data_IF_198826034442
#
_entry.id   IF_198826034442
#
_cell.length_a   1.000
_cell.length_b   1.000
_cell.length_c   1.000
_cell.angle_alpha   90.00
_cell.angle_beta   90.00
_cell.angle_gamma   90.00
#
_symmetry.space_group_name_H-M   'P 1'
#
loop_
_entity.id
_entity.type
_entity.pdbx_description
1 polymer ?
#
# COMPACT_ATOMS: atom_id res chain seq x y z
N UNK A 1 7.02 -19.29 19.66
CA UNK A 1 7.38 -18.27 19.06
C UNK A 1 7.30 -17.95 17.30
N UNK A 2 6.21 -17.08 16.56
CA UNK A 2 6.31 -17.07 15.30
C UNK A 2 7.80 -16.28 15.07
N UNK A 3 8.38 -17.05 14.22
CA UNK A 3 9.48 -16.34 13.93
C UNK A 3 9.80 -14.74 13.16
N UNK A 4 10.02 -13.53 13.64
CA UNK A 4 9.92 -12.50 13.15
C UNK A 4 10.72 -13.08 11.99
N UNK A 5 10.64 -12.30 10.40
CA UNK A 5 11.41 -12.51 9.81
C UNK A 5 12.23 -11.27 10.05
N UNK A 6 13.51 -11.30 9.33
CA UNK A 6 14.39 -10.23 9.32
C UNK A 6 13.65 -9.39 7.87
N UNK A 7 14.41 -8.36 7.56
CA UNK A 7 13.70 -6.86 6.85
C UNK A 7 13.97 -7.79 5.38
N UNK A 8 15.80 -8.82 5.37
CA UNK A 8 16.28 -8.72 3.92
C UNK A 8 15.44 -10.32 3.64
N UNK A 9 15.01 -11.04 4.90
CA UNK A 9 14.26 -12.25 4.45
C UNK A 9 12.12 -11.51 4.00
N UNK A 10 11.94 -10.96 4.85
CA UNK A 10 10.76 -9.96 4.19
C UNK A 10 10.51 -9.50 2.53
N UNK A 11 12.24 -8.35 2.69
CA UNK A 11 11.85 -8.30 1.14
C UNK A 11 12.16 -9.17 0.27
N UNK A 12 13.32 -9.73 0.63
CA UNK A 12 13.48 -11.43 -0.34
C UNK A 12 12.09 -12.20 -0.77
N UNK A 13 11.36 -12.28 0.34
CA UNK A 13 10.38 -13.13 0.10
C UNK A 13 8.92 -12.17 -0.65
N UNK A 14 8.85 -10.83 -0.58
CA UNK A 14 7.89 -9.96 -1.71
C UNK A 14 8.65 -9.72 -2.76
N UNK A 15 9.99 -9.46 -2.76
CA UNK A 15 10.32 -9.13 -4.05
C UNK A 15 11.15 -10.05 -5.19
N UNK A 16 11.44 -11.45 -4.50
CA UNK A 16 12.00 -12.34 -5.40
C UNK A 16 13.39 -12.07 -5.06
N UNK A 17 14.13 -10.97 -5.24
CA UNK A 17 15.70 -10.49 -4.76
C UNK A 17 16.08 -10.01 -3.39
N UNK A 18 17.46 -10.14 -2.97
CA UNK A 18 17.63 -9.81 -1.68
C UNK A 18 17.31 -8.53 -1.70
N UNK A 19 17.50 -7.60 -0.52
CA UNK A 19 17.51 -6.25 -0.04
C UNK A 19 19.28 -5.49 -0.85
N UNK A 20 18.64 -4.68 -1.65
CA UNK A 20 19.99 -4.02 -2.52
C UNK A 20 20.28 -4.76 -3.40
N UNK A 21 19.99 -6.17 -4.07
CA UNK A 21 20.42 -6.37 -5.31
C UNK A 21 19.72 -5.56 -6.73
N UNK A 22 20.11 -5.50 -7.44
CA UNK A 22 20.08 -5.05 -8.85
C UNK A 22 18.29 -5.50 -9.68
N UNK A 23 17.54 -4.77 -9.88
CA UNK A 23 16.76 -5.56 -10.95
C UNK A 23 15.52 -5.44 -9.88
N UNK A 24 15.48 -4.66 -8.02
CA UNK A 24 15.05 -4.55 -6.99
C UNK A 24 13.68 -3.79 -7.44
N UNK A 25 13.84 -2.50 -8.45
CA UNK A 25 12.47 -1.90 -8.62
C UNK A 25 11.62 -2.54 -9.62
N UNK A 26 12.64 -3.02 -10.43
CA UNK A 26 11.74 -4.07 -11.68
C UNK A 26 10.80 -4.73 -11.00
N UNK A 27 11.48 -5.70 -10.17
CA UNK A 27 10.83 -7.09 -10.02
C UNK A 27 9.45 -6.24 -8.53
N UNK A 28 10.01 -5.33 -8.24
CA UNK A 28 8.60 -4.36 -7.33
C UNK A 28 7.73 -4.21 -8.22
N UNK A 29 7.93 -3.29 -9.02
CA UNK A 29 7.01 -2.95 -9.90
C UNK A 29 5.88 -3.79 -10.81
N UNK A 30 7.04 -4.82 -11.24
CA UNK A 30 6.12 -5.95 -12.11
C UNK A 30 5.25 -6.83 -11.42
N UNK A 31 5.76 -7.33 -10.23
CA UNK A 31 5.14 -8.18 -9.27
C UNK A 31 3.83 -7.03 -8.47
N UNK A 32 3.84 -5.98 -8.10
CA UNK A 32 2.98 -5.13 -7.66
C UNK A 32 1.70 -4.58 -8.97
N UNK A 33 2.09 -4.48 -9.82
CA UNK A 33 1.27 -3.80 -10.62
C UNK A 33 0.54 -5.79 -11.36
N UNK A 34 1.49 -6.70 -11.49
CA UNK A 34 1.16 -7.84 -11.92
C UNK A 34 0.14 -8.42 -10.77
N UNK A 35 -0.07 -8.14 -9.48
CA UNK A 35 -0.74 -8.80 -8.61
C UNK A 35 -2.17 -9.04 -9.20
N UNK A 36 -2.41 -10.10 -8.61
CA UNK A 36 -4.05 -11.06 -8.52
C UNK A 36 -5.15 -10.16 -7.76
N UNK A 37 -4.61 -9.44 -6.80
CA UNK A 37 -5.66 -8.51 -6.30
C UNK A 37 -5.43 -6.91 -6.18
N UNK A 38 -6.20 -6.18 -5.51
CA UNK A 38 -5.35 -4.78 -5.01
C UNK A 38 -4.90 -4.92 -3.73
N UNK A 39 -5.54 -5.80 -2.73
CA UNK A 39 -4.89 -6.44 -1.48
C UNK A 39 -3.55 -7.09 -1.96
N UNK A 40 -2.90 -7.58 -2.37
CA UNK A 40 -1.95 -7.91 -3.08
C UNK A 40 -0.91 -7.05 -3.81
N UNK A 41 -1.19 -6.19 -4.00
CA UNK A 41 -0.47 -5.04 -4.85
C UNK A 41 0.39 -4.58 -3.53
N UNK A 42 -0.72 -4.42 -2.64
CA UNK A 42 0.69 -3.70 -1.18
C UNK A 42 1.32 -4.26 -0.74
N UNK A 43 1.23 -6.00 -0.78
CA UNK A 43 2.04 -6.55 -0.68
C UNK A 43 3.47 -6.39 -1.09
N UNK A 44 3.39 -6.30 -2.42
CA UNK A 44 4.46 -6.20 -3.12
C UNK A 44 5.18 -4.19 -3.40
N UNK A 45 4.46 -3.38 -3.28
CA UNK A 45 4.84 -2.45 -3.38
C UNK A 45 5.34 -1.62 -2.13
N UNK A 46 6.77 -1.32 -2.76
CA UNK A 46 7.23 -0.65 -1.29
C UNK A 46 7.82 -1.79 -0.05
N UNK A 47 8.65 -2.72 -0.32
CA UNK A 47 8.30 -3.71 1.14
C UNK A 47 9.65 -3.48 1.96
N UNK A 48 10.45 -2.57 2.07
CA UNK A 48 10.99 -2.21 2.87
C UNK A 48 9.98 -1.55 4.10
N UNK A 49 8.79 -0.30 3.38
CA UNK A 49 7.83 0.31 3.99
C UNK A 49 7.00 -0.41 4.24
N UNK A 50 6.44 -1.45 3.91
CA UNK A 50 5.82 -2.54 4.06
C UNK A 50 5.94 -3.20 5.32
N UNK A 51 7.47 -3.42 5.48
CA UNK A 51 8.05 -4.23 6.69
C UNK A 51 7.69 -3.39 8.00
N UNK A 52 8.09 -1.85 7.96
CA UNK A 52 7.85 -1.34 9.32
C UNK A 52 6.54 -0.75 9.42
N UNK A 53 5.77 -0.76 8.44
CA UNK A 53 3.90 -0.73 9.26
C UNK A 53 3.58 -1.78 9.67
N UNK A 54 3.88 -2.88 8.89
CA UNK A 54 3.64 -3.82 9.38
C UNK A 54 3.92 -4.30 10.88
N UNK A 55 5.36 -4.11 11.17
CA UNK A 55 5.47 -4.64 12.22
C UNK A 55 5.52 -3.73 13.57
N UNK A 56 5.19 -2.47 13.16
CA UNK A 56 4.73 -1.30 14.35
C UNK A 56 3.78 -0.78 14.51
N UNK A 57 3.00 -1.00 12.86
CA UNK A 57 1.53 -0.20 12.87
C UNK A 57 0.23 -1.61 13.16
N UNK A 58 0.53 -2.46 12.02
CA UNK A 58 -0.70 -3.39 11.41
C UNK A 58 -0.54 -4.45 12.72
N UNK A 59 0.60 -4.67 13.10
CA UNK A 59 0.51 -5.82 14.12
C UNK A 59 0.03 -5.86 15.22
N UNK A 60 0.41 -4.49 15.93
CA UNK A 60 0.06 -4.14 16.93
C UNK A 60 -1.27 -3.62 17.30
N UNK A 61 -2.23 -3.23 16.08
CA UNK A 61 -3.08 -2.52 16.08
C UNK A 61 -4.23 -4.18 15.83
N UNK A 62 -3.32 -4.81 15.61
CA UNK A 62 -4.61 -6.41 15.25
C UNK A 62 -4.48 -7.06 16.23
N UNK A 63 -3.75 -6.72 17.13
CA UNK A 63 -3.95 -7.70 18.44
C UNK A 63 -5.31 -7.36 19.56
N UNK A 64 -5.71 -6.11 19.23
CA UNK A 64 -6.97 -5.46 19.61
C UNK A 64 -8.18 -5.12 18.77
N UNK A 65 -7.95 -4.73 17.37
CA UNK A 65 -8.55 -4.11 16.63
C UNK A 65 -9.35 -5.06 15.59
N UNK A 66 -10.26 -5.34 15.15
CA UNK A 66 -10.48 -5.88 13.89
C UNK A 66 -9.54 -5.86 12.50
N UNK A 67 -9.13 -7.05 12.02
CA UNK A 67 -8.10 -6.53 10.88
C UNK A 67 -8.51 -5.33 9.69
N UNK A 68 -9.79 -5.23 9.78
CA UNK A 68 -10.57 -4.35 8.85
C UNK A 68 -9.57 -3.17 9.31
N UNK A 69 -10.16 -2.79 10.26
CA UNK A 69 -9.80 -1.53 10.85
C UNK A 69 -8.26 -1.27 10.91
N UNK A 70 -7.87 -2.36 12.01
CA UNK A 70 -6.22 -2.28 11.99
C UNK A 70 -5.14 -1.91 10.20
N UNK A 71 -5.83 -2.54 9.23
CA UNK A 71 -5.75 -1.80 7.61
C UNK A 71 -6.07 -0.81 7.85
N UNK A 72 -7.11 -0.25 7.54
CA UNK A 72 -7.60 1.42 7.83
C UNK A 72 -6.63 2.25 8.08
N UNK A 73 -6.32 1.84 9.53
CA UNK A 73 -5.28 3.08 10.36
C UNK A 73 -3.88 2.49 9.98
N UNK A 74 -3.36 1.58 9.23
CA UNK A 74 -2.39 1.41 8.78
C UNK A 74 -2.01 2.44 7.41
N UNK A 75 -3.08 2.45 6.68
CA UNK A 75 -2.74 3.21 5.32
C UNK A 75 -2.87 5.04 5.94
N UNK A 76 -3.74 5.08 6.92
CA UNK A 76 -3.76 6.80 7.05
C UNK A 76 -2.20 7.05 7.96
N UNK A 77 -1.75 6.19 8.89
CA UNK A 77 -0.90 6.13 8.97
C UNK A 77 0.23 6.49 8.32
N UNK A 78 0.23 5.60 6.89
CA UNK A 78 1.41 6.14 6.03
C UNK A 78 1.29 7.11 5.38
N UNK A 79 -0.34 7.46 4.95
CA UNK A 79 -0.51 8.83 4.55
C UNK A 79 0.01 10.44 5.58
N UNK A 80 -0.52 9.86 6.33
CA UNK A 80 0.05 10.62 7.22
C UNK A 80 2.22 11.13 7.81
N UNK A 81 2.56 9.74 7.19
CA UNK A 81 3.93 10.14 7.48
C UNK A 81 4.54 10.22 5.74
N UNK A 82 3.66 10.04 5.08
CA UNK A 82 3.85 11.46 3.34
C UNK A 82 3.62 12.30 3.63
N UNK A 83 2.41 13.10 3.83
CA UNK A 83 2.32 14.77 4.45
C UNK A 83 3.09 14.98 5.08
N UNK A 84 3.64 14.43 6.23
CA UNK A 84 4.76 14.81 6.60
C UNK A 84 6.28 15.25 5.90
N UNK A 85 6.56 14.03 5.51
CA UNK A 85 7.66 14.05 4.46
C UNK A 85 7.75 15.25 3.91
N UNK A 86 6.58 15.42 2.58
CA UNK A 86 6.55 16.19 1.76
C UNK A 86 6.09 17.80 2.61
N UNK A 87 5.24 18.13 3.76
CA UNK A 87 5.40 19.22 4.40
C UNK A 87 6.90 19.89 4.51
N UNK A 88 7.65 19.11 5.44
CA UNK A 88 9.09 19.17 5.70
C UNK A 88 9.56 19.90 4.33
N UNK A 89 9.59 19.05 3.08
CA UNK A 89 10.65 19.28 2.00
C UNK A 89 9.93 20.65 1.13
N UNK A 90 8.60 20.81 1.53
CA UNK A 90 8.12 22.01 0.70
C UNK A 90 7.59 23.69 1.73
N UNK A 91 8.29 23.17 3.25
CA UNK A 91 7.64 24.24 3.71
C UNK A 91 6.33 24.60 4.50
N UNK A 92 5.30 23.61 3.58
CA UNK A 92 4.17 23.88 4.07
C UNK A 92 3.57 22.71 4.07
N UNK A 93 2.48 22.89 5.23
CA UNK A 93 1.47 21.89 5.86
C UNK A 93 0.79 21.18 4.46
N UNK A 94 0.80 19.68 4.24
CA UNK A 94 -0.13 19.28 2.88
C UNK A 94 -0.55 18.18 3.93
N UNK A 95 -1.87 17.61 3.55
CA UNK A 95 -2.76 16.85 4.22
C UNK A 95 -3.36 16.06 3.09
N UNK A 96 -2.94 15.65 1.93
CA UNK A 96 -3.25 14.81 0.85
C UNK A 96 -3.04 14.18 0.64
N UNK A 97 -1.79 13.25 0.79
CA UNK A 97 -1.73 12.25 1.82
C UNK A 97 -2.23 11.02 2.80
N UNK A 98 -2.95 11.53 3.32
CA UNK A 98 -3.31 10.75 4.37
C UNK A 98 -5.23 10.32 3.79
N UNK A 99 -5.99 11.21 3.07
CA UNK A 99 -7.22 11.10 2.49
C UNK A 99 -7.21 9.95 1.37
N UNK A 100 -6.13 10.15 1.05
CA UNK A 100 -5.68 9.61 -0.52
C UNK A 100 -5.23 8.04 -0.14
N UNK A 101 -4.42 7.79 0.88
CA UNK A 101 -3.92 6.46 1.45
C UNK A 101 -5.56 6.14 2.13
N UNK A 102 -6.38 6.25 3.01
CA UNK A 102 -7.72 6.01 3.42
C UNK A 102 -8.32 5.67 2.40
N UNK A 103 -8.44 6.44 1.43
CA UNK A 103 -9.50 5.91 0.20
C UNK A 103 -8.57 4.60 0.04
N UNK A 104 -7.63 4.45 -0.47
CA UNK A 104 -7.18 3.30 -1.08
C UNK A 104 -7.10 2.21 -0.20
N UNK A 105 -6.93 2.22 1.37
CA UNK A 105 -7.09 1.70 2.46
C UNK A 105 -8.79 1.02 2.51
N UNK A 106 -9.62 2.05 2.28
CA UNK A 106 -11.37 0.90 2.36
C UNK A 106 -11.41 0.21 0.78
N UNK A 107 -10.53 0.43 -0.35
CA UNK A 107 -10.65 -0.14 -1.72
C UNK A 107 -10.19 -1.45 -1.32
N UNK A 108 -8.94 -1.44 -0.66
CA UNK A 108 -8.28 -2.83 -0.41
C UNK A 108 -9.13 -3.29 0.84
N UNK A 109 -10.08 -2.80 1.61
CA UNK A 109 -10.66 -3.40 2.70
C UNK A 109 -11.88 -4.60 1.64
N UNK A 110 -12.56 -3.26 1.24
CA UNK A 110 -13.71 -3.89 0.25
C UNK A 110 -13.29 -4.64 -0.66
N UNK A 111 -12.64 -4.68 -1.46
CA UNK A 111 -12.10 -5.93 -2.55
C UNK A 111 -11.76 -6.94 -2.17
N UNK A 112 -11.13 -7.31 -0.98
CA UNK A 112 -10.95 -8.33 -0.42
C UNK A 112 -12.34 -8.96 0.49
N UNK A 113 -12.96 -8.26 1.10
CA UNK A 113 -14.15 -8.82 1.91
C UNK A 113 -14.95 -9.36 0.99
N UNK A 114 -15.01 -8.52 -0.63
CA UNK A 114 -16.09 -8.98 -1.26
C UNK A 114 -15.05 -10.10 -2.25
N UNK A 115 -14.08 -10.69 -2.48
CA UNK A 115 -13.16 -11.42 -3.00
C UNK A 115 -12.90 -11.29 -4.04
N UNK A 116 -12.53 -10.02 -4.60
CA UNK A 116 -12.36 -9.53 -5.85
C UNK A 116 -11.08 -9.88 -6.01
N UNK A 117 -10.57 -11.42 -7.21
CA UNK A 117 -9.14 -11.18 -7.72
C UNK A 117 -9.39 -11.26 -9.42
N UNK A 118 -8.48 -10.89 -9.80
CA UNK A 118 -8.49 -10.94 -11.26
C UNK A 118 -7.09 -11.65 -11.76
N UNK A 119 -6.78 -12.89 -11.24
CA UNK A 119 -5.79 -13.87 -11.17
C UNK A 119 -5.36 -14.26 -12.56
N UNK A 120 -6.68 -14.60 -12.85
CA UNK A 120 -6.92 -15.40 -14.42
C UNK A 120 -6.96 -14.54 -15.64
N UNK A 121 -6.66 -13.07 -15.82
CA UNK A 121 -6.37 -12.38 -16.25
C UNK A 121 -4.65 -12.34 -16.38
N UNK A 122 -4.67 -11.57 -18.08
CA UNK A 122 -3.10 -11.29 -18.60
C UNK A 122 -2.59 -10.56 -17.85
N UNK A 123 -1.41 -10.59 -17.41
CA UNK A 123 -0.49 -9.24 -16.59
C UNK A 123 -0.81 -8.03 -16.98
N UNK A 124 -1.14 -7.12 -18.43
CA UNK A 124 -1.85 -5.99 -19.00
C UNK A 124 -2.92 -5.91 -18.25
N UNK A 125 -3.85 -6.83 -18.15
CA UNK A 125 -5.08 -6.55 -17.98
C UNK A 125 -5.00 -6.16 -15.87
N UNK A 126 -4.18 -6.87 -16.01
CA UNK A 126 -4.27 -7.01 -14.21
C UNK A 126 -3.02 -5.56 -13.67
N UNK A 127 -2.07 -4.89 -14.56
CA UNK A 127 -1.25 -3.97 -14.61
C UNK A 127 -2.30 -2.78 -14.27
N UNK A 128 -3.32 -2.67 -15.40
CA UNK A 128 -4.34 -1.74 -15.90
C UNK A 128 -5.63 -1.61 -14.48
N UNK A 129 -5.97 -2.72 -14.39
CA UNK A 129 -7.02 -2.96 -13.03
C UNK A 129 -6.04 -2.18 -11.68
N UNK A 130 -5.01 -2.20 -11.84
CA UNK A 130 -4.30 -1.71 -9.78
C UNK A 130 -3.91 -0.66 -10.38
N UNK A 131 -3.67 0.25 -11.42
CA UNK A 131 -3.53 1.44 -11.84
C UNK A 131 -4.53 2.40 -11.78
N UNK A 132 -5.45 1.54 -12.62
CA UNK A 132 -7.14 1.79 -12.14
C UNK A 132 -7.41 2.17 -10.72
N UNK A 133 -7.47 1.73 -9.62
CA UNK A 133 -7.19 1.56 -8.47
C UNK A 133 -6.82 3.07 -8.09
N UNK A 134 -5.30 3.27 -8.45
CA UNK A 134 -4.63 4.43 -7.92
C UNK A 134 -5.24 5.50 -8.31
N UNK A 135 -4.83 5.69 -9.97
CA UNK A 135 -5.44 6.68 -10.60
C UNK A 135 -7.05 7.53 -10.46
N UNK A 136 -7.96 6.24 -10.16
CA UNK A 136 -9.14 7.08 -9.72
C UNK A 136 -9.40 7.40 -8.45
N UNK A 137 -8.80 6.70 -7.43
CA UNK A 137 -8.57 6.75 -6.34
C UNK A 137 -7.89 8.60 -5.64
N UNK A 138 -6.97 8.89 -6.37
CA UNK A 138 -6.15 10.24 -6.95
C UNK A 138 -7.00 11.41 -7.39
N UNK A 139 -7.64 10.72 -8.37
CA UNK A 139 -8.76 11.81 -9.14
C UNK A 139 -9.71 12.11 -8.55
N UNK A 140 -10.33 11.23 -7.38
CA UNK A 140 -11.43 11.77 -6.16
C UNK A 140 -10.80 12.22 -5.25
N UNK A 141 -9.50 12.07 -4.72
CA UNK A 141 -8.65 12.80 -3.76
C UNK A 141 -8.75 14.03 -4.34
N UNK A 142 -7.98 14.58 -5.27
CA UNK A 142 -8.00 16.00 -6.13
C UNK A 142 -9.47 16.48 -5.88
N UNK A 143 -10.75 15.91 -6.56
CA UNK A 143 -11.88 16.69 -6.63
C UNK A 143 -12.15 16.71 -5.59
N UNK A 144 -12.00 15.97 -4.24
CA UNK A 144 -12.06 16.50 -2.72
C UNK A 144 -11.56 17.39 -2.59
N UNK A 145 -10.27 17.83 -2.99
CA UNK A 145 -9.19 18.86 -2.30
C UNK A 145 -9.53 20.10 -3.42
N UNK A 146 -10.26 19.95 -4.58
CA UNK A 146 -11.15 21.20 -4.86
C UNK A 146 -12.38 21.32 -4.38
N UNK A 147 -12.94 20.68 -3.43
CA UNK A 147 -14.16 21.29 -3.14
C UNK A 147 -14.00 22.05 -1.94
N UNK A 148 -13.16 21.66 -0.87
CA UNK A 148 -12.50 21.89 0.35
C UNK A 148 -11.38 22.69 0.70
N UNK A 149 -10.48 23.06 -0.56
CA UNK A 149 -9.59 24.08 -0.33
C UNK A 149 -10.12 25.63 -0.74
#
# INVERSE_FOLDING_TARGET
MKSTLSLAQYVKKRNGVPLGASGSMTNMLSRAFGASSFWVFWQYWNPIWGYYLSRNIMRPLASFLPVSLATLVTFLVSGALHDIAVSIIKWKIILFFTPWFGLMGLIVIFSKWAGISYGQVSWPVRALTNASFIFVSLGITYFLETLYA
#
